data_IF_634324017083
#
_entry.id   IF_634324017083
#
_cell.length_a   1.000
_cell.length_b   1.000
_cell.length_c   1.000
_cell.angle_alpha   90.00
_cell.angle_beta   90.00
_cell.angle_gamma   90.00
#
_symmetry.space_group_name_H-M   'P 1'
#
loop_
_entity.id
_entity.type
_entity.pdbx_description
1 polymer ?
#
# COMPACT_ATOMS: atom_id res chain seq x y z
N UNK A 1 21.43 35.34 -18.85
CA UNK A 1 21.68 33.90 -18.61
C UNK A 1 20.24 33.42 -18.26
N UNK A 2 19.91 32.47 -19.44
CA UNK A 2 17.93 32.07 -19.37
C UNK A 2 18.17 30.91 -18.49
N UNK A 3 17.13 31.19 -17.22
CA UNK A 3 16.91 30.11 -16.43
C UNK A 3 15.96 28.95 -17.36
N UNK A 4 16.01 27.99 -16.97
CA UNK A 4 15.66 27.27 -17.21
C UNK A 4 14.27 26.47 -16.37
N UNK A 5 12.96 26.63 -16.42
CA UNK A 5 11.97 26.29 -15.50
C UNK A 5 11.20 25.13 -16.32
N UNK A 6 11.96 23.70 -15.53
CA UNK A 6 11.40 22.43 -15.78
C UNK A 6 10.92 21.86 -14.50
N UNK A 7 9.63 21.95 -15.21
CA UNK A 7 8.82 20.87 -14.32
C UNK A 7 9.43 19.47 -13.98
N UNK A 8 10.04 19.10 -13.10
CA UNK A 8 10.45 17.43 -13.19
C UNK A 8 8.62 16.77 -12.44
N UNK A 9 8.33 15.47 -12.72
CA UNK A 9 7.11 15.14 -12.01
C UNK A 9 5.91 15.35 -11.84
N UNK A 10 5.24 16.27 -13.13
CA UNK A 10 4.03 17.18 -13.09
C UNK A 10 2.94 16.12 -13.07
N UNK A 11 3.02 14.69 -13.23
CA UNK A 11 1.80 13.86 -13.30
C UNK A 11 2.30 12.92 -12.35
N UNK A 12 0.62 12.58 -11.58
CA UNK A 12 0.90 11.43 -10.28
C UNK A 12 1.69 10.17 -11.18
N UNK A 13 2.46 9.65 -10.54
CA UNK A 13 2.93 7.91 -10.36
C UNK A 13 2.24 7.17 -9.95
N UNK A 14 1.02 7.39 -9.18
CA UNK A 14 -0.09 6.33 -8.76
C UNK A 14 -1.10 6.15 -10.34
N UNK A 15 -1.37 5.34 -10.82
CA UNK A 15 -2.10 4.87 -11.85
C UNK A 15 -3.44 4.24 -11.26
N UNK A 16 -3.56 3.79 -10.05
CA UNK A 16 -4.73 3.14 -9.69
C UNK A 16 -4.54 2.92 -7.70
N UNK A 17 -5.47 3.03 -7.11
CA UNK A 17 -5.46 2.68 -5.78
C UNK A 17 -7.33 1.47 -5.64
N UNK A 18 -6.85 0.26 -5.36
CA UNK A 18 -7.80 -0.40 -4.91
C UNK A 18 -7.91 -1.41 -3.19
N UNK A 19 -9.24 -1.07 -3.31
CA UNK A 19 -9.73 -1.53 -2.05
C UNK A 19 -9.32 -2.99 -1.82
N UNK A 20 -8.42 -3.50 -0.83
CA UNK A 20 -8.32 -5.03 -0.86
C UNK A 20 -9.21 -5.47 0.46
N UNK A 21 -9.22 -4.69 1.54
CA UNK A 21 -10.50 -4.84 2.23
C UNK A 21 -10.89 -3.39 3.04
N UNK A 22 -12.29 -3.59 3.59
CA UNK A 22 -12.97 -2.09 4.34
C UNK A 22 -13.87 -2.86 5.38
N UNK A 23 -12.88 -3.50 6.35
CA UNK A 23 -13.50 -3.86 7.83
C UNK A 23 -13.78 -2.91 9.20
N UNK A 24 -13.99 -3.33 10.12
CA UNK A 24 -13.90 -2.53 11.01
C UNK A 24 -12.94 -3.04 11.76
N UNK A 25 -11.99 -4.24 11.72
CA UNK A 25 -11.07 -4.23 12.17
C UNK A 25 -9.92 -3.80 11.23
N UNK A 26 -9.73 -3.97 9.99
CA UNK A 26 -9.05 -3.94 9.10
C UNK A 26 -9.02 -3.10 8.19
N UNK A 27 -8.29 -2.23 7.48
CA UNK A 27 -8.50 -1.40 6.08
C UNK A 27 -6.94 -1.68 5.08
N UNK A 28 -7.42 -2.15 4.07
CA UNK A 28 -6.32 -2.29 2.93
C UNK A 28 -6.56 -1.91 2.27
N UNK A 29 -5.55 -1.13 1.33
CA UNK A 29 -5.36 -0.34 -0.65
C UNK A 29 -4.38 -1.09 -0.99
N UNK A 30 -4.22 -1.38 -2.33
CA UNK A 30 -3.56 -1.92 -3.07
C UNK A 30 -3.28 -0.69 -3.67
N UNK A 31 -1.59 -0.39 -4.14
CA UNK A 31 -1.42 0.65 -4.60
C UNK A 31 -0.71 0.15 -5.88
N UNK A 32 -0.80 0.84 -7.37
CA UNK A 32 -0.74 0.71 -8.14
C UNK A 32 0.06 1.68 -9.27
N UNK A 33 1.21 1.74 -8.93
CA UNK A 33 2.32 2.71 -10.05
C UNK A 33 2.25 2.61 -11.46
N UNK A 34 2.24 3.81 -12.12
CA UNK A 34 2.15 4.20 -13.88
C UNK A 34 3.65 2.38 -14.10
N UNK A 35 4.78 2.33 -13.19
CA UNK A 35 5.53 1.57 -13.81
C UNK A 35 5.95 0.36 -13.80
N UNK A 36 3.97 -0.10 -13.19
CA UNK A 36 3.96 -1.45 -12.84
C UNK A 36 3.90 -2.00 -11.55
N UNK A 37 4.87 -0.98 -10.57
CA UNK A 37 5.49 -1.73 -9.28
C UNK A 37 4.00 -1.14 -8.48
N UNK A 38 3.95 -2.48 -7.57
CA UNK A 38 2.68 -2.36 -6.91
C UNK A 38 2.81 -2.40 -5.12
N UNK A 39 2.12 -1.67 -4.65
CA UNK A 39 2.08 -2.09 -3.05
C UNK A 39 1.36 -2.03 -2.49
N UNK A 40 1.33 -2.62 -1.12
CA UNK A 40 0.25 -2.76 -0.25
C UNK A 40 0.56 -1.92 1.08
N UNK A 41 -0.93 -1.37 1.49
CA UNK A 41 -1.01 -0.61 2.66
C UNK A 41 -2.01 -1.55 3.77
N UNK A 42 -1.79 -2.21 4.73
CA UNK A 42 -2.27 -2.13 5.78
C UNK A 42 -3.03 -1.89 6.79
N UNK A 43 -3.81 -1.60 7.76
CA UNK A 43 -3.83 -1.48 9.05
C UNK A 43 -4.94 -1.39 9.97
N UNK A 44 -4.73 -2.11 11.14
CA UNK A 44 -5.30 -2.30 12.38
C UNK A 44 -6.17 -1.14 12.70
N UNK A 45 -7.50 -1.46 12.50
CA UNK A 45 -8.78 0.13 12.79
C UNK A 45 -8.49 0.16 14.51
N UNK A 46 -8.40 -1.31 15.19
CA UNK A 46 -8.98 -1.14 16.57
C UNK A 46 -7.66 -1.23 17.48
N UNK A 47 -6.48 -1.80 16.83
CA UNK A 47 -5.30 -1.91 17.68
C UNK A 47 -4.07 -0.97 17.18
N UNK A 48 -3.55 -0.71 18.06
CA UNK A 48 -2.43 0.42 18.02
C UNK A 48 -1.26 -0.24 18.64
N UNK A 49 -1.18 -1.47 19.40
CA UNK A 49 -0.30 -2.20 20.04
C UNK A 49 1.23 -2.43 18.85
N UNK A 50 2.65 -1.86 18.93
CA UNK A 50 2.81 -2.24 17.87
C UNK A 50 3.76 -3.73 18.13
N UNK A 51 3.43 -5.01 19.05
CA UNK A 51 3.54 -5.92 19.59
C UNK A 51 2.84 -6.90 18.74
N UNK A 52 1.10 -6.73 18.85
CA UNK A 52 0.32 -7.30 17.96
C UNK A 52 0.34 -8.00 16.60
N UNK A 53 0.79 -9.06 16.72
CA UNK A 53 0.25 -10.23 15.62
C UNK A 53 -1.14 -9.82 14.59
N UNK A 54 -1.02 -9.39 13.05
CA UNK A 54 -2.37 -9.10 12.43
C UNK A 54 -1.95 -10.11 11.05
N UNK A 55 -3.05 -10.89 11.08
CA UNK A 55 -3.39 -11.73 9.26
C UNK A 55 -4.41 -11.43 8.53
N UNK A 56 -4.19 -10.87 7.18
CA UNK A 56 -5.47 -10.18 6.90
C UNK A 56 -6.02 -11.58 5.72
N UNK A 57 -6.63 -12.01 4.79
CA UNK A 57 -6.47 -13.08 3.79
C UNK A 57 -6.91 -11.89 2.41
N UNK A 58 -6.92 -11.64 1.38
CA UNK A 58 -7.04 -10.99 0.38
C UNK A 58 -6.71 -11.57 -0.75
N UNK A 59 -7.98 -11.88 -1.30
CA UNK A 59 -7.88 -12.31 -3.31
C UNK A 59 -7.08 -13.37 -3.16
N UNK A 60 -7.35 -14.79 -2.09
CA UNK A 60 -6.39 -15.72 -2.13
C UNK A 60 -5.13 -15.92 -1.90
N UNK A 61 -4.39 -14.90 -1.31
CA UNK A 61 -3.12 -14.27 -0.73
C UNK A 61 -3.43 -14.11 1.15
N UNK A 62 -2.28 -14.22 1.69
CA UNK A 62 -2.29 -13.80 2.98
C UNK A 62 -1.24 -12.62 3.48
N UNK A 63 -1.75 -11.60 4.31
CA UNK A 63 -0.96 -10.67 4.33
C UNK A 63 -0.89 -10.62 6.36
N UNK A 64 0.32 -10.58 6.64
CA UNK A 64 0.71 -10.58 7.96
C UNK A 64 1.75 -10.37 8.43
N UNK A 65 1.54 -8.92 9.71
CA UNK A 65 2.18 -8.22 9.87
C UNK A 65 2.44 -8.09 11.67
N UNK A 66 2.87 -6.98 12.39
CA UNK A 66 2.99 -6.84 13.56
C UNK A 66 2.96 -5.49 13.77
N UNK A 67 2.22 -4.84 14.65
CA UNK A 67 2.02 -3.64 14.60
C UNK A 67 0.60 -3.11 14.10
N UNK A 68 0.55 -1.33 14.38
CA UNK A 68 -1.25 -0.83 13.63
C UNK A 68 -0.85 -1.16 12.05
N UNK A 69 0.10 -1.15 11.91
CA UNK A 69 0.43 -0.37 10.03
C UNK A 69 1.36 -1.60 9.33
N UNK A 70 0.71 -1.55 8.34
CA UNK A 70 1.81 -2.35 7.08
C UNK A 70 1.96 -1.63 5.58
N UNK A 71 3.27 -1.90 5.56
CA UNK A 71 3.84 -1.29 3.91
C UNK A 71 4.51 -1.89 3.58
N UNK A 72 3.97 -2.42 2.53
CA UNK A 72 5.03 -3.61 1.46
C UNK A 72 5.03 -3.33 0.48
N UNK A 73 6.13 -3.57 -0.67
CA UNK A 73 5.58 -3.88 -2.37
C UNK A 73 5.46 -5.54 -2.23
N UNK A 74 4.53 -5.67 -3.16
CA UNK A 74 3.92 -7.11 -3.61
C UNK A 74 5.15 -7.35 -5.01
N UNK A 75 6.13 -7.94 -4.66
CA UNK A 75 6.88 -8.72 -5.73
C UNK A 75 6.00 -9.78 -6.40
N UNK A 76 5.61 -9.91 -7.97
CA UNK A 76 4.78 -10.68 -8.61
C UNK A 76 5.56 -12.02 -8.82
N UNK A 77 5.50 -12.71 -8.30
CA UNK A 77 6.04 -14.09 -8.92
C UNK A 77 6.65 -14.15 -10.35
N UNK A 78 7.75 -14.75 -10.07
CA UNK A 78 8.33 -14.95 -11.23
C UNK A 78 7.63 -15.75 -12.27
#
# INVERSE_FOLDING_TARGET
SAVTERVESAYSQIKALNILSDSEEYTAVEIIHQDGTTWVFAMANQDSDPNTPHTLAVGGNSIAWTGPVHYSKIDSER
#
